data_IF_632507083701
#
_entry.id   IF_632507083701
#
_cell.length_a   1.000
_cell.length_b   1.000
_cell.length_c   1.000
_cell.angle_alpha   90.00
_cell.angle_beta   90.00
_cell.angle_gamma   90.00
#
_symmetry.space_group_name_H-M   'P 1'
#
loop_
_entity.id
_entity.type
_entity.pdbx_description
1 polymer ?
#
# COMPACT_ATOMS: atom_id res chain seq x y z
N UNK A 1 -14.73 -46.12 0.26
CA UNK A 1 -13.99 -44.59 0.50
C UNK A 1 -12.52 -44.60 0.22
N UNK A 2 -12.50 -43.81 -0.61
CA UNK A 2 -10.68 -43.13 -0.70
C UNK A 2 -9.86 -43.89 0.55
N UNK A 3 -8.63 -44.63 -0.10
CA UNK A 3 -7.89 -44.88 0.94
C UNK A 3 -7.00 -43.94 1.75
N UNK A 4 -6.35 -42.80 0.86
CA UNK A 4 -6.12 -41.57 1.44
C UNK A 4 -6.47 -40.99 2.64
N UNK A 5 -8.11 -40.78 2.53
CA UNK A 5 -9.35 -40.11 3.02
C UNK A 5 -9.13 -41.34 4.22
N UNK A 6 -9.29 -42.22 4.27
CA UNK A 6 -9.17 -43.50 5.28
C UNK A 6 -8.23 -43.05 6.24
N UNK A 7 -7.49 -42.76 5.54
CA UNK A 7 -6.00 -42.52 6.41
C UNK A 7 -5.92 -41.07 7.14
N UNK A 8 -6.30 -40.47 6.43
CA UNK A 8 -6.60 -38.91 6.99
C UNK A 8 -7.20 -39.30 8.37
N UNK A 9 -8.78 -40.03 8.07
CA UNK A 9 -9.66 -39.70 8.76
C UNK A 9 -9.00 -40.67 10.79
N UNK A 10 -8.11 -41.70 10.14
CA UNK A 10 -7.34 -42.05 11.51
C UNK A 10 -6.39 -41.56 11.78
N UNK A 11 -5.98 -40.88 11.33
CA UNK A 11 -4.10 -39.91 11.39
C UNK A 11 -5.51 -38.82 12.43
N UNK A 12 -6.46 -38.18 11.99
CA UNK A 12 -7.09 -36.93 12.77
C UNK A 12 -7.66 -37.71 13.81
N UNK A 13 -8.57 -38.81 13.83
CA UNK A 13 -8.83 -39.46 15.08
C UNK A 13 -8.19 -39.74 16.14
N UNK A 14 -6.54 -39.87 15.72
CA UNK A 14 -5.61 -39.94 16.98
C UNK A 14 -5.21 -38.50 17.52
N UNK A 15 -5.87 -37.50 17.10
CA UNK A 15 -5.26 -36.00 17.25
C UNK A 15 -6.69 -35.59 18.23
N UNK A 16 -7.71 -35.86 17.59
CA UNK A 16 -8.95 -36.04 18.22
C UNK A 16 -9.24 -36.12 19.32
N UNK A 17 -9.03 -37.27 19.30
CA UNK A 17 -9.53 -38.36 20.34
C UNK A 17 -8.80 -38.10 21.91
N UNK A 18 -7.75 -37.42 21.64
CA UNK A 18 -6.42 -37.22 22.53
C UNK A 18 -7.06 -36.82 24.24
N UNK A 19 -6.22 -36.88 25.29
CA UNK A 19 -6.74 -36.14 26.34
C UNK A 19 -6.34 -34.76 26.37
N UNK A 20 -5.09 -34.48 25.68
CA UNK A 20 -4.71 -33.23 25.35
C UNK A 20 -4.84 -32.46 24.07
N UNK A 21 -6.04 -32.69 23.49
CA UNK A 21 -6.75 -32.02 22.80
C UNK A 21 -6.03 -31.52 22.11
N UNK A 22 -6.56 -30.00 22.72
CA UNK A 22 -5.86 -28.11 22.60
C UNK A 22 -4.59 -28.26 22.30
N UNK A 23 -3.36 -29.18 22.87
CA UNK A 23 -2.29 -28.78 22.82
C UNK A 23 -1.96 -29.68 21.39
N UNK A 24 -2.26 -30.62 21.26
CA UNK A 24 -2.10 -31.60 20.05
C UNK A 24 -2.42 -30.68 19.25
N UNK A 25 -3.88 -30.04 18.58
CA UNK A 25 -4.07 -29.22 17.64
C UNK A 25 -3.23 -28.00 17.42
N UNK A 26 -2.64 -27.57 18.21
CA UNK A 26 -1.98 -26.80 18.08
C UNK A 26 -0.49 -26.78 17.98
N UNK A 27 -0.15 -27.92 17.99
CA UNK A 27 1.54 -28.69 17.13
C UNK A 27 1.19 -28.63 16.25
N UNK A 28 -0.05 -29.64 15.79
CA UNK A 28 -0.68 -29.96 14.55
C UNK A 28 -0.30 -28.44 13.73
N UNK A 29 -1.19 -27.57 13.84
CA UNK A 29 -1.36 -26.05 13.54
C UNK A 29 0.21 -25.33 13.60
N UNK A 30 1.45 -25.70 14.44
CA UNK A 30 2.18 -25.05 14.30
C UNK A 30 3.04 -26.01 12.96
N UNK A 31 3.23 -27.21 12.83
CA UNK A 31 3.55 -27.99 12.09
C UNK A 31 3.37 -27.86 10.58
N UNK A 32 2.06 -27.79 10.76
CA UNK A 32 1.44 -27.69 8.80
C UNK A 32 1.76 -25.71 8.62
N UNK A 33 1.71 -24.48 9.55
CA UNK A 33 2.72 -23.33 9.25
C UNK A 33 4.06 -23.41 9.26
N UNK A 34 4.91 -24.53 9.85
CA UNK A 34 6.66 -24.72 9.35
C UNK A 34 6.52 -25.43 8.06
N UNK A 35 5.78 -26.33 7.39
CA UNK A 35 5.64 -26.83 6.18
C UNK A 35 5.47 -25.76 5.09
N UNK A 36 4.76 -24.72 5.79
CA UNK A 36 3.94 -24.06 5.14
C UNK A 36 5.08 -22.89 4.21
N UNK A 37 5.86 -22.75 5.48
CA UNK A 37 7.11 -21.31 4.89
C UNK A 37 7.46 -21.85 3.72
N UNK A 38 8.26 -20.73 3.41
CA UNK A 38 9.05 -20.66 2.00
C UNK A 38 10.05 -21.28 2.26
N UNK A 39 10.08 -22.21 1.41
CA UNK A 39 11.71 -23.27 1.53
C UNK A 39 10.61 -24.81 2.15
N UNK A 40 9.53 -24.70 2.39
CA UNK A 40 8.83 -25.93 3.25
C UNK A 40 8.20 -26.62 1.85
N UNK A 41 8.20 -28.03 2.30
CA UNK A 41 7.24 -29.13 1.98
C UNK A 41 6.18 -28.33 1.25
N UNK A 42 5.24 -27.49 1.68
CA UNK A 42 4.41 -26.87 1.09
C UNK A 42 4.52 -25.44 0.57
N UNK A 43 5.25 -25.39 0.51
CA UNK A 43 5.52 -23.74 -0.07
C UNK A 43 4.49 -23.61 -1.42
N UNK A 44 4.93 -24.19 -2.14
CA UNK A 44 3.92 -24.55 -3.82
C UNK A 44 2.51 -24.42 -3.44
N UNK A 45 1.76 -24.52 -2.04
CA UNK A 45 0.77 -23.88 -1.52
C UNK A 45 -0.03 -22.83 -1.39
N UNK A 46 1.07 -22.04 -1.21
CA UNK A 46 1.32 -20.41 -0.96
C UNK A 46 -0.08 -19.72 -1.45
N UNK A 47 -0.31 -18.49 -1.02
CA UNK A 47 -0.98 -17.60 -1.92
C UNK A 47 0.93 -16.84 -2.36
N UNK A 48 0.39 -16.61 -3.58
CA UNK A 48 1.53 -15.24 -4.44
C UNK A 48 1.71 -14.34 -3.91
N UNK A 49 2.72 -13.63 -3.58
CA UNK A 49 2.72 -12.86 -3.20
C UNK A 49 2.12 -11.45 -3.52
N UNK A 50 1.66 -11.20 -4.85
CA UNK A 50 0.87 -10.35 -6.01
C UNK A 50 -0.54 -10.94 -6.04
N UNK A 51 -0.91 -12.13 -5.43
CA UNK A 51 -2.35 -12.26 -5.16
C UNK A 51 -2.56 -12.09 -3.52
N UNK A 52 -1.85 -12.41 -2.56
CA UNK A 52 -2.37 -12.24 -1.37
C UNK A 52 -1.94 -10.33 -0.91
N UNK A 53 -1.13 -10.29 -1.10
CA UNK A 53 -0.82 -8.49 -0.87
C UNK A 53 -1.78 -7.40 -0.89
N UNK A 54 -2.79 -7.46 -2.34
CA UNK A 54 -3.58 -6.14 -2.04
C UNK A 54 -4.74 -6.88 -1.30
N UNK A 55 -5.38 -7.37 -1.03
CA UNK A 55 -6.87 -7.50 0.17
C UNK A 55 -5.96 -7.44 0.88
N UNK A 56 -4.59 -7.89 1.82
CA UNK A 56 -4.42 -7.60 2.98
C UNK A 56 -3.97 -6.38 3.43
N UNK A 57 -3.06 -5.76 2.43
CA UNK A 57 -3.30 -3.94 2.04
C UNK A 57 -4.70 -3.23 2.22
N UNK A 58 -5.26 -3.79 2.14
CA UNK A 58 -6.62 -2.72 1.81
C UNK A 58 -7.47 -2.99 2.97
N UNK A 59 -6.61 -4.02 4.00
CA UNK A 59 -7.66 -4.24 5.01
C UNK A 59 -7.11 -3.84 6.65
N UNK A 60 -6.06 -4.39 6.48
CA UNK A 60 -5.17 -5.24 7.57
C UNK A 60 -5.29 -3.24 8.42
N UNK A 61 -4.41 -2.06 8.11
CA UNK A 61 -4.92 -1.20 9.09
C UNK A 61 -5.88 -0.53 9.52
N UNK A 62 -7.41 -1.25 8.76
CA UNK A 62 -8.77 -0.91 9.14
C UNK A 62 -8.86 -1.38 10.17
N UNK A 63 -8.45 -3.01 10.19
CA UNK A 63 -9.01 -3.81 10.94
C UNK A 63 -8.17 -3.83 12.32
N UNK A 64 -6.58 -3.52 12.33
CA UNK A 64 -5.93 -3.14 13.27
C UNK A 64 -6.43 -1.87 13.77
N UNK A 65 -7.11 -0.96 13.45
CA UNK A 65 -7.77 0.31 14.18
C UNK A 65 -9.18 -0.25 14.85
N UNK A 66 -9.65 -0.74 14.43
CA UNK A 66 -10.85 -1.12 14.79
C UNK A 66 -11.04 -2.26 16.10
N UNK A 67 -10.20 -3.07 16.04
CA UNK A 67 -9.79 -3.89 17.09
C UNK A 67 -8.25 -4.21 17.52
N UNK A 68 -8.52 -4.00 19.40
CA UNK A 68 -6.84 -4.18 20.43
C UNK A 68 -6.72 -5.49 19.87
N UNK A 69 -7.88 -6.76 20.69
CA UNK A 69 -7.39 -7.90 20.47
C UNK A 69 -6.83 -8.60 19.28
N UNK A 70 -5.74 -9.41 19.67
CA UNK A 70 -4.70 -10.05 18.41
C UNK A 70 -5.32 -11.12 17.90
N UNK A 71 -6.28 -11.86 18.42
CA UNK A 71 -6.99 -13.26 17.51
C UNK A 71 -8.13 -12.79 16.99
N UNK A 72 -8.78 -11.82 17.41
CA UNK A 72 -10.24 -10.72 17.16
C UNK A 72 -9.83 -10.04 15.90
N UNK A 73 -8.44 -9.28 15.56
CA UNK A 73 -8.69 -8.35 14.82
C UNK A 73 -7.46 -9.82 13.16
N UNK A 74 -7.28 -10.88 13.73
CA UNK A 74 -6.60 -11.72 12.46
C UNK A 74 -8.01 -12.44 11.76
N UNK A 75 -8.61 -12.65 12.90
CA UNK A 75 -10.37 -12.85 12.52
C UNK A 75 -10.94 -11.97 11.39
N UNK A 76 -10.83 -10.99 11.89
CA UNK A 76 -11.89 -9.85 10.73
C UNK A 76 -10.79 -9.52 9.85
N UNK A 77 -9.53 -9.56 9.80
CA UNK A 77 -8.93 -9.97 8.82
C UNK A 77 -9.11 -10.60 7.64
N UNK A 78 -8.82 -12.11 8.03
CA UNK A 78 -9.09 -13.33 7.45
C UNK A 78 -10.55 -13.45 6.58
N UNK A 79 -11.72 -12.85 7.42
CA UNK A 79 -12.88 -12.76 6.79
C UNK A 79 -13.24 -11.59 5.64
N UNK A 80 -12.04 -10.58 5.58
CA UNK A 80 -12.27 -9.51 4.90
C UNK A 80 -11.29 -10.72 3.34
N UNK A 81 -10.44 -10.53 3.96
CA UNK A 81 -9.73 -11.06 2.86
C UNK A 81 -9.83 -12.57 1.90
N UNK A 82 -10.49 -13.17 2.75
CA UNK A 82 -11.29 -14.90 2.04
C UNK A 82 -11.94 -14.61 0.63
N UNK A 83 -13.21 -13.78 0.70
CA UNK A 83 -13.72 -13.58 -0.58
C UNK A 83 -13.00 -13.21 -1.95
N UNK A 84 -11.53 -12.73 -1.79
CA UNK A 84 -10.63 -12.66 -2.50
C UNK A 84 -9.40 -13.44 -2.58
N UNK A 85 -9.02 -14.70 -1.61
CA UNK A 85 -8.43 -15.27 -1.77
C UNK A 85 -8.37 -16.91 -1.96
N UNK A 86 -10.01 -17.28 -1.57
CA UNK A 86 -10.64 -18.61 -1.17
C UNK A 86 -11.57 -18.61 -2.19
N UNK A 87 -10.99 -19.35 -3.61
CA UNK A 87 -12.01 -19.90 -4.07
C UNK A 87 -12.28 -21.81 -4.06
N UNK A 88 -13.17 -22.30 -4.35
CA UNK A 88 -13.30 -23.62 -4.72
C UNK A 88 -12.52 -24.20 -5.42
N UNK A 89 -11.56 -23.90 -6.22
CA UNK A 89 -10.67 -24.11 -7.28
C UNK A 89 -9.38 -24.43 -6.24
N UNK A 90 -8.91 -23.31 -5.84
CA UNK A 90 -8.29 -23.17 -4.81
C UNK A 90 -7.91 -24.17 -3.43
N UNK A 91 -9.12 -24.33 -2.87
CA UNK A 91 -9.56 -25.42 -1.65
C UNK A 91 -9.23 -26.44 -2.13
N UNK A 92 -9.56 -26.78 -3.38
CA UNK A 92 -9.18 -28.04 -4.36
C UNK A 92 -7.86 -28.30 -4.71
N UNK A 93 -7.17 -27.34 -4.94
CA UNK A 93 -6.09 -27.31 -5.12
C UNK A 93 -4.99 -28.12 -3.72
N UNK A 94 -5.56 -27.23 -2.65
CA UNK A 94 -4.73 -27.28 -1.78
C UNK A 94 -5.43 -28.88 -0.81
N UNK A 95 -6.50 -29.10 -1.15
CA UNK A 95 -6.93 -30.95 -0.73
C UNK A 95 -6.03 -31.52 -1.29
N UNK A 96 -5.90 -31.20 -2.82
CA UNK A 96 -5.44 -32.67 -3.45
C UNK A 96 -3.67 -32.47 -2.98
N UNK A 97 -2.92 -31.66 -2.99
CA UNK A 97 -2.10 -31.48 -2.71
C UNK A 97 -1.71 -32.18 -1.16
N UNK A 98 -2.40 -31.45 -0.16
CA UNK A 98 -2.58 -32.20 1.11
C UNK A 98 -2.56 -33.95 1.13
N UNK A 99 -3.40 -34.10 0.24
CA UNK A 99 -3.41 -35.88 -0.02
C UNK A 99 -2.11 -36.10 -0.39
N UNK A 100 -1.65 -35.72 -1.68
CA UNK A 100 -0.17 -36.20 -2.11
C UNK A 100 0.44 -36.16 -1.09
N UNK A 101 0.98 -35.22 -0.42
CA UNK A 101 1.56 -34.75 0.61
C UNK A 101 1.88 -35.78 1.88
N UNK A 102 0.34 -35.43 2.58
CA UNK A 102 0.10 -37.33 3.44
C UNK A 102 0.63 -38.72 3.18
N UNK A 103 0.58 -39.00 2.07
CA UNK A 103 0.86 -40.08 1.70
C UNK A 103 2.44 -40.70 0.84
N UNK A 104 3.09 -39.11 1.34
CA UNK A 104 4.88 -39.38 0.87
C UNK A 104 5.22 -40.07 2.07
N UNK A 105 5.92 -41.03 1.56
CA UNK A 105 6.68 -42.03 2.63
C UNK A 105 8.34 -41.05 3.06
N UNK A 106 8.23 -39.73 2.43
CA UNK A 106 9.62 -39.30 3.50
C UNK A 106 8.61 -38.24 4.50
N UNK A 107 7.28 -38.08 4.72
CA UNK A 107 6.84 -37.47 5.40
C UNK A 107 7.27 -37.90 7.20
N UNK A 108 7.06 -37.39 8.51
CA UNK A 108 7.15 -38.29 9.80
C UNK A 108 5.81 -38.63 10.30
N UNK A 109 5.98 -38.99 11.62
CA UNK A 109 4.26 -39.41 11.95
C UNK A 109 3.39 -38.20 12.53
N UNK A 110 4.27 -37.32 12.78
CA UNK A 110 3.80 -35.81 13.50
C UNK A 110 3.32 -35.35 12.12
N UNK A 111 4.14 -35.15 11.07
CA UNK A 111 3.79 -34.02 9.81
C UNK A 111 2.50 -35.00 8.96
N UNK A 112 2.47 -36.56 9.22
CA UNK A 112 1.43 -37.16 8.60
C UNK A 112 0.15 -36.92 9.99
N UNK A 113 0.02 -36.81 11.12
CA UNK A 113 -0.99 -36.65 12.08
C UNK A 113 -1.71 -34.73 11.35
N UNK A 114 -0.57 -34.20 11.44
CA UNK A 114 -1.07 -32.71 11.03
C UNK A 114 -1.44 -32.35 9.63
N UNK A 115 -1.02 -33.13 8.62
CA UNK A 115 -1.55 -33.02 7.39
C UNK A 115 -3.22 -33.90 7.41
N UNK A 116 -3.49 -34.99 8.12
CA UNK A 116 -4.09 -35.48 8.14
C UNK A 116 -5.81 -35.07 9.18
N UNK A 117 -5.00 -34.01 9.82
CA UNK A 117 -5.95 -32.93 10.33
C UNK A 117 -6.42 -32.29 9.29
N UNK A 118 -5.17 -31.60 8.66
CA UNK A 118 -5.63 -30.70 7.36
C UNK A 118 -6.65 -31.01 6.55
N UNK A 119 -6.11 -32.40 6.12
CA UNK A 119 -7.66 -33.16 5.04
C UNK A 119 -8.63 -33.23 5.68
N UNK A 120 -9.19 -33.49 6.63
CA UNK A 120 -10.35 -33.48 7.27
C UNK A 120 -10.66 -32.50 7.62
N UNK A 121 -10.57 -30.92 8.09
CA UNK A 121 -10.70 -29.69 7.74
C UNK A 121 -11.29 -29.23 6.52
N UNK A 122 -10.31 -29.55 5.78
CA UNK A 122 -10.53 -28.72 4.21
C UNK A 122 -12.01 -29.63 3.50
N UNK A 123 -12.33 -30.84 4.29
CA UNK A 123 -13.41 -31.61 3.86
C UNK A 123 -14.61 -30.88 4.33
N UNK A 124 -14.57 -30.46 5.56
CA UNK A 124 -15.49 -29.89 6.44
C UNK A 124 -16.19 -28.32 5.94
N UNK A 125 -14.70 -27.74 5.13
CA UNK A 125 -14.76 -26.21 4.12
C UNK A 125 -15.75 -25.76 3.85
N UNK A 126 -16.46 -24.71 3.91
CA UNK A 126 -17.73 -23.92 2.99
C UNK A 126 -16.81 -23.92 1.41
N UNK A 127 -17.62 -24.25 0.69
CA UNK A 127 -17.05 -24.02 -1.13
C UNK A 127 -17.55 -23.17 -1.21
N UNK A 128 -18.58 -22.22 -0.79
CA UNK A 128 -18.78 -20.67 -1.05
C UNK A 128 -18.90 -19.70 0.15
N UNK A 129 -19.20 -18.55 0.19
CA UNK A 129 -18.73 -17.70 1.12
C UNK A 129 -20.27 -17.85 1.44
N UNK A 130 -20.26 -17.28 3.07
CA UNK A 130 -19.61 -16.22 3.52
C UNK A 130 -18.46 -17.44 4.19
N UNK A 131 -16.90 -16.87 4.17
CA UNK A 131 -15.96 -17.55 4.86
C UNK A 131 -15.33 -16.80 6.15
N UNK A 132 -16.14 -17.50 7.23
CA UNK A 132 -15.91 -17.29 8.45
C UNK A 132 -14.91 -17.92 9.34
N UNK A 133 -14.30 -17.68 9.71
CA UNK A 133 -13.33 -18.22 11.26
C UNK A 133 -14.27 -19.49 11.95
N UNK A 134 -15.22 -18.68 12.51
CA UNK A 134 -16.34 -19.53 13.24
C UNK A 134 -17.32 -20.46 12.29
N UNK A 135 -16.98 -20.88 11.05
CA UNK A 135 -17.83 -21.84 9.82
C UNK A 135 -16.72 -23.21 10.22
N UNK A 136 -17.25 -23.93 10.44
CA UNK A 136 -16.54 -25.56 10.39
C UNK A 136 -15.67 -25.37 9.16
N UNK A 137 -14.12 -25.84 9.55
CA UNK A 137 -13.59 -26.55 8.16
C UNK A 137 -12.58 -25.52 7.80
N UNK A 138 -12.86 -23.74 8.41
CA UNK A 138 -11.62 -23.08 7.69
C UNK A 138 -10.34 -22.31 9.22
N UNK A 139 -10.53 -23.31 10.10
CA UNK A 139 -9.55 -22.59 11.27
C UNK A 139 -7.97 -23.18 10.62
N UNK A 140 -7.82 -24.36 9.99
CA UNK A 140 -6.28 -24.53 9.14
C UNK A 140 -5.93 -23.24 8.29
N UNK A 141 -6.98 -22.92 7.09
CA UNK A 141 -7.41 -22.26 6.17
C UNK A 141 -6.61 -20.84 6.44
N UNK A 142 -7.41 -20.14 7.44
CA UNK A 142 -7.21 -19.20 8.20
C UNK A 142 -6.13 -18.62 9.09
N UNK A 143 -5.74 -20.17 9.36
CA UNK A 143 -4.23 -20.11 10.07
C UNK A 143 -3.00 -20.00 9.18
N UNK A 144 -2.97 -20.80 8.26
CA UNK A 144 -1.63 -20.48 7.12
C UNK A 144 -2.10 -19.19 6.62
N UNK A 145 -2.92 -18.72 5.92
CA UNK A 145 -3.43 -17.27 5.61
C UNK A 145 -2.93 -16.57 6.57
N UNK A 146 -2.62 -15.96 7.69
CA UNK A 146 -2.25 -15.61 8.64
C UNK A 146 -1.13 -15.60 8.90
N UNK A 147 -0.46 -16.86 8.93
CA UNK A 147 0.77 -17.03 9.15
C UNK A 147 1.97 -16.12 7.91
N UNK A 148 1.26 -16.34 6.22
CA UNK A 148 1.77 -15.51 5.51
C UNK A 148 1.74 -13.97 5.95
N UNK A 149 0.46 -13.31 6.10
CA UNK A 149 0.62 -11.70 6.75
C UNK A 149 1.22 -11.68 8.09
N UNK A 150 1.52 -12.42 8.60
CA UNK A 150 2.52 -12.14 9.87
C UNK A 150 4.16 -12.23 9.00
N UNK A 151 4.09 -13.11 7.97
CA UNK A 151 5.67 -13.15 7.28
C UNK A 151 5.59 -11.94 6.41
N UNK A 152 4.76 -11.00 5.98
CA UNK A 152 4.80 -9.99 5.19
C UNK A 152 4.72 -9.13 6.03
N UNK A 153 4.09 -8.87 7.31
CA UNK A 153 4.34 -8.03 8.48
C UNK A 153 5.75 -7.51 8.73
N UNK A 154 6.55 -8.97 9.63
CA UNK A 154 7.75 -8.64 9.75
C UNK A 154 8.66 -8.27 8.75
N UNK A 155 8.79 -8.96 7.25
CA UNK A 155 9.05 -8.11 6.00
C UNK A 155 9.07 -6.62 6.20
N UNK A 156 7.78 -6.57 5.70
CA UNK A 156 7.54 -4.67 6.16
C UNK A 156 8.72 -4.12 7.47
N UNK A 157 8.19 -4.71 8.61
CA UNK A 157 9.12 -4.03 9.71
C UNK A 157 10.65 -4.06 9.17
N UNK A 158 11.08 -4.86 8.80
CA UNK A 158 12.49 -4.73 8.90
C UNK A 158 12.73 -4.19 7.30
N UNK A 159 12.26 -3.68 6.31
CA UNK A 159 12.57 -2.86 5.51
C UNK A 159 11.85 -1.08 6.44
N UNK A 160 10.67 -1.14 6.95
CA UNK A 160 10.55 -0.08 7.52
C UNK A 160 11.89 0.85 8.16
N UNK A 161 12.85 0.10 9.19
CA UNK A 161 13.66 -0.31 10.56
C UNK A 161 14.68 0.55 9.34
N UNK A 162 15.09 -0.06 8.09
CA UNK A 162 16.53 0.36 7.38
C UNK A 162 16.13 1.72 6.77
N UNK A 163 14.77 2.23 6.79
CA UNK A 163 14.64 3.49 6.70
C UNK A 163 14.41 4.77 7.66
N UNK A 164 14.06 4.19 8.83
CA UNK A 164 13.88 4.66 9.91
C UNK A 164 14.98 4.87 10.46
N UNK A 165 16.48 4.02 10.65
CA UNK A 165 17.88 4.48 10.96
C UNK A 165 18.47 5.55 10.12
N UNK A 166 17.90 5.46 8.44
CA UNK A 166 18.95 6.12 7.56
C UNK A 166 17.84 7.80 7.72
N UNK A 167 17.22 7.81 8.22
CA UNK A 167 16.30 9.21 8.49
C UNK A 167 16.39 9.61 9.93
N UNK A 168 17.26 8.96 10.67
CA UNK A 168 17.51 9.26 12.04
C UNK A 168 15.98 9.38 12.71
N UNK A 169 15.16 8.52 12.67
CA UNK A 169 13.61 8.21 13.10
C UNK A 169 14.01 7.35 14.18
N UNK A 170 14.70 7.65 15.46
CA UNK A 170 14.44 7.03 16.75
C UNK A 170 12.91 6.14 17.10
N UNK A 171 12.65 5.22 17.28
CA UNK A 171 11.40 4.75 17.36
C UNK A 171 11.10 5.03 18.96
N UNK A 172 10.84 6.25 19.52
CA UNK A 172 10.53 5.92 21.23
C UNK A 172 9.30 6.35 21.30
N UNK A 173 8.60 5.15 21.17
CA UNK A 173 6.70 4.76 21.09
C UNK A 173 5.78 4.27 19.87
N UNK A 174 6.08 3.26 20.13
CA UNK A 174 4.76 2.98 18.75
C UNK A 174 3.91 3.61 18.91
N UNK A 175 3.46 4.41 17.46
CA UNK A 175 2.32 4.37 16.84
C UNK A 175 3.01 5.56 15.53
N UNK A 176 2.59 4.64 14.76
CA UNK A 176 2.86 6.16 13.07
C UNK A 176 3.95 6.52 12.65
N UNK A 177 4.11 6.81 11.19
CA UNK A 177 5.30 8.13 10.61
C UNK A 177 5.46 9.04 11.45
N UNK A 178 5.87 9.25 12.18
CA UNK A 178 5.64 10.65 13.01
C UNK A 178 5.93 12.04 12.18
N UNK A 179 5.53 12.71 12.14
CA UNK A 179 5.57 13.92 11.09
C UNK A 179 7.28 14.93 11.44
N UNK A 180 7.99 14.08 12.08
CA UNK A 180 9.95 13.96 12.13
C UNK A 180 10.11 12.99 10.53
N UNK A 181 9.16 11.94 10.21
CA UNK A 181 9.74 11.22 9.45
C UNK A 181 9.50 11.37 7.94
N UNK A 182 8.25 12.57 7.65
CA UNK A 182 7.83 13.15 6.86
C UNK A 182 8.67 14.70 6.40
N UNK A 183 9.46 15.16 7.60
CA UNK A 183 10.37 16.32 7.37
C UNK A 183 11.22 16.23 7.23
N UNK A 184 11.99 14.72 7.34
CA UNK A 184 13.81 14.29 6.97
C UNK A 184 13.36 14.06 5.42
N UNK A 185 12.18 13.32 5.33
CA UNK A 185 11.76 12.45 4.10
C UNK A 185 11.80 13.85 2.78
N UNK A 186 11.24 15.01 3.06
CA UNK A 186 11.03 15.97 2.09
C UNK A 186 12.55 16.79 2.51
N UNK A 187 13.38 16.80 3.76
CA UNK A 187 14.75 17.60 3.42
C UNK A 187 15.86 17.04 3.36
N UNK A 188 15.35 15.91 3.18
CA UNK A 188 16.90 15.12 2.53
C UNK A 188 16.73 13.84 1.88
N UNK A 189 16.09 14.17 0.29
CA UNK A 189 16.01 12.92 -0.44
C UNK A 189 17.15 11.99 -0.68
N UNK A 190 18.46 13.01 -0.72
CA UNK A 190 19.34 11.70 -1.21
C UNK A 190 19.66 10.34 -0.23
N UNK A 191 19.28 11.51 1.14
CA UNK A 191 19.34 10.35 2.28
C UNK A 191 18.52 9.13 2.15
N UNK A 192 16.90 9.22 1.88
CA UNK A 192 16.11 8.09 1.33
C UNK A 192 16.18 7.17 0.52
N UNK A 193 17.03 8.12 -0.85
CA UNK A 193 17.00 7.14 -1.81
C UNK A 193 18.19 6.15 -1.52
N UNK A 194 19.46 6.34 -0.62
CA UNK A 194 20.78 5.80 -0.29
C UNK A 194 19.53 4.75 0.69
N UNK A 195 18.70 4.86 1.45
CA UNK A 195 17.90 3.41 2.28
C UNK A 195 16.95 3.17 1.72
N UNK A 196 16.49 3.77 0.77
CA UNK A 196 15.74 2.87 -0.13
C UNK A 196 16.52 1.47 -0.93
N UNK A 197 17.62 1.34 -1.28
CA UNK A 197 18.25 1.15 -2.00
C UNK A 197 19.44 0.00 -0.84
N UNK A 198 19.49 0.69 0.21
CA UNK A 198 19.54 -0.27 1.64
C UNK A 198 18.69 -1.32 2.10
N UNK A 199 16.95 -0.65 1.43
CA UNK A 199 15.80 -1.71 1.80
C UNK A 199 15.87 -2.59 0.97
N UNK A 200 16.36 -2.34 -0.10
CA UNK A 200 16.20 -3.33 -1.76
C UNK A 200 17.14 -4.26 -1.50
N UNK A 201 18.28 -4.01 -1.07
CA UNK A 201 18.63 -5.53 -0.13
C UNK A 201 18.94 -6.37 0.62
N UNK A 202 18.29 -5.47 1.40
CA UNK A 202 16.98 -6.37 2.70
C UNK A 202 16.13 -7.04 2.26
N UNK A 203 15.44 -6.63 1.14
CA UNK A 203 14.33 -7.60 0.46
C UNK A 203 14.28 -7.05 -0.75
N UNK A 204 14.75 -7.86 -1.31
CA UNK A 204 14.42 -7.05 -2.68
C UNK A 204 12.80 -7.47 -3.80
N UNK A 205 12.36 -8.82 -2.75
CA UNK A 205 11.22 -9.05 -3.59
C UNK A 205 10.40 -8.46 -3.15
N UNK A 206 9.87 -7.67 -1.89
CA UNK A 206 9.41 -7.10 -1.27
C UNK A 206 9.56 -5.72 -1.73
N UNK A 207 10.67 -5.52 -2.13
CA UNK A 207 10.65 -3.48 -3.52
C UNK A 207 10.42 -3.58 -4.52
N UNK A 208 10.50 -5.18 -5.08
CA UNK A 208 10.13 -5.36 -6.53
C UNK A 208 8.19 -5.39 -6.15
N UNK A 209 7.60 -6.17 -5.15
CA UNK A 209 6.45 -6.12 -5.02
C UNK A 209 5.33 -4.79 -4.68
N UNK A 210 6.48 -4.08 -4.06
CA UNK A 210 6.16 -2.76 -3.65
C UNK A 210 6.46 -1.99 -5.04
N UNK A 211 6.98 -1.98 -6.04
CA UNK A 211 7.42 -0.97 -7.13
C UNK A 211 6.29 -1.73 -8.42
N UNK A 212 5.60 -2.64 -8.18
CA UNK A 212 4.33 -2.88 -8.93
C UNK A 212 3.68 -2.16 -8.47
N UNK A 213 2.87 -2.11 -7.29
CA UNK A 213 2.19 -1.21 -6.60
C UNK A 213 2.15 0.37 -6.88
N UNK A 214 3.22 0.54 -6.89
CA UNK A 214 4.10 1.96 -7.70
C UNK A 214 3.99 2.10 -8.95
N UNK A 215 3.98 1.35 -9.54
CA UNK A 215 3.79 1.40 -10.94
C UNK A 215 2.17 1.61 -11.52
N UNK A 216 1.51 1.14 -10.71
CA UNK A 216 0.01 1.14 -10.80
C UNK A 216 -0.40 2.54 -10.37
N UNK A 217 0.23 2.82 -9.49
CA UNK A 217 0.05 4.47 -8.64
C UNK A 217 0.07 5.61 -9.55
N UNK A 218 1.56 5.12 -9.91
CA UNK A 218 2.12 6.19 -10.58
C UNK A 218 1.63 5.93 -12.33
N UNK A 219 1.27 5.16 -12.96
CA UNK A 219 0.69 4.62 -13.99
C UNK A 219 -0.66 5.43 -14.17
N UNK A 220 -1.35 5.29 -12.62
CA UNK A 220 -3.19 5.83 -12.64
C UNK A 220 -2.63 7.79 -12.40
N UNK A 221 -1.57 8.11 -12.13
CA UNK A 221 -1.68 9.32 -11.63
C UNK A 221 -1.07 9.74 -13.27
N UNK A 222 -0.49 9.49 -13.77
CA UNK A 222 -0.02 9.71 -15.48
C UNK A 222 -1.02 9.70 -16.76
N UNK A 223 -1.87 8.67 -16.03
CA UNK A 223 -3.43 8.57 -17.27
C UNK A 223 -4.80 9.40 -16.31
N UNK A 224 -4.48 10.05 -15.74
CA UNK A 224 -5.15 11.49 -14.64
C UNK A 224 -6.48 10.42 -14.15
N UNK A 225 -6.11 9.50 -14.05
CA UNK A 225 -6.74 7.96 -12.92
C UNK A 225 -7.41 7.98 -12.00
N UNK A 226 -6.50 9.82 -10.88
CA UNK A 226 -6.48 9.64 -9.57
C UNK A 226 -7.98 9.98 -8.84
N UNK A 227 -8.32 9.32 -7.82
CA UNK A 227 -9.66 9.64 -7.18
C UNK A 227 -9.72 11.38 -6.66
N UNK A 228 -11.13 11.39 -6.18
CA UNK A 228 -11.27 13.16 -5.84
C UNK A 228 -10.47 13.77 -4.81
N UNK A 229 -9.09 13.74 -4.54
CA UNK A 229 -8.56 13.96 -2.99
C UNK A 229 -7.47 14.98 -3.61
N UNK A 230 -6.74 14.89 -4.90
CA UNK A 230 -5.76 15.85 -5.49
C UNK A 230 -6.02 16.75 -6.08
N UNK A 231 -7.19 16.83 -6.10
CA UNK A 231 -7.49 17.90 -7.29
C UNK A 231 -8.01 18.79 -6.78
N UNK A 232 -7.42 20.02 -8.21
CA UNK A 232 -7.03 21.51 -7.56
C UNK A 232 -5.61 22.12 -7.65
N UNK A 233 -5.72 22.26 -6.25
CA UNK A 233 -4.65 23.08 -5.82
C UNK A 233 -2.69 23.04 -5.94
N UNK A 234 -2.32 21.43 -5.85
CA UNK A 234 -1.28 21.13 -6.06
C UNK A 234 -1.04 21.07 -7.67
N UNK A 235 -1.95 20.57 -8.55
CA UNK A 235 -1.91 20.59 -9.88
C UNK A 235 -1.50 21.76 -10.42
N UNK A 236 -2.68 22.77 -10.28
CA UNK A 236 -2.00 24.13 -10.46
C UNK A 236 -0.64 24.49 -10.27
N UNK A 237 -0.43 24.91 -9.18
CA UNK A 237 0.94 25.15 -8.60
C UNK A 237 1.82 24.68 -8.93
N UNK A 238 2.04 23.55 -9.31
CA UNK A 238 3.23 22.44 -9.75
C UNK A 238 3.16 22.50 -11.30
N UNK A 239 1.85 22.93 -12.24
CA UNK A 239 1.77 23.23 -13.50
C UNK A 239 2.36 24.65 -13.46
N UNK A 240 2.03 25.60 -12.61
CA UNK A 240 2.37 26.70 -12.99
C UNK A 240 3.69 27.08 -12.11
N UNK A 241 4.24 26.77 -10.90
CA UNK A 241 5.72 27.39 -10.43
C UNK A 241 6.63 26.16 -11.33
N UNK A 242 6.45 25.23 -11.95
CA UNK A 242 7.32 24.27 -12.76
C UNK A 242 7.36 25.36 -14.57
N UNK A 243 6.52 25.79 -14.76
CA UNK A 243 6.97 26.53 -15.87
C UNK A 243 7.98 27.78 -16.12
N UNK A 244 8.12 28.35 -14.81
CA UNK A 244 8.89 29.54 -14.78
C UNK A 244 10.17 29.19 -14.79
N UNK A 245 10.23 28.30 -14.41
CA UNK A 245 11.52 27.49 -14.43
C UNK A 245 12.15 26.45 -15.47
N UNK A 246 11.27 26.69 -16.29
CA UNK A 246 11.18 25.33 -17.36
C UNK A 246 11.55 26.46 -18.76
N UNK A 247 12.46 26.77 -19.42
CA UNK A 247 13.35 27.33 -20.67
C UNK A 247 12.39 26.63 -21.82
N UNK A 248 11.50 27.57 -22.21
CA UNK A 248 10.76 26.97 -23.38
C UNK A 248 11.55 26.64 -25.13
N UNK A 249 11.82 25.69 -24.96
CA UNK A 249 12.65 24.60 -26.11
C UNK A 249 13.55 23.34 -25.12
N UNK A 250 13.43 23.05 -24.30
CA UNK A 250 14.32 22.30 -23.91
C UNK A 250 12.79 21.29 -22.68
N UNK A 251 12.39 20.58 -22.89
CA UNK A 251 11.53 19.81 -21.70
C UNK A 251 12.82 19.45 -21.33
N UNK A 252 13.38 18.98 -20.15
CA UNK A 252 14.16 18.34 -19.15
C UNK A 252 12.96 17.28 -18.77
N UNK A 253 14.14 16.14 -19.16
CA UNK A 253 13.25 15.11 -18.25
C UNK A 253 13.59 15.80 -17.10
N UNK A 254 12.11 15.88 -16.30
CA UNK A 254 11.75 16.78 -15.35
C UNK A 254 12.12 16.06 -14.20
N UNK A 255 13.60 16.60 -13.52
CA UNK A 255 14.93 15.71 -12.48
C UNK A 255 13.23 16.04 -11.13
N UNK A 256 12.80 14.77 -10.58
CA UNK A 256 11.79 14.38 -9.55
C UNK A 256 12.20 15.30 -8.15
N UNK A 257 13.81 15.14 -8.04
CA UNK A 257 14.09 15.59 -7.11
C UNK A 257 14.61 17.18 -7.00
N UNK A 258 14.91 17.94 -8.48
CA UNK A 258 14.87 19.90 -8.74
C UNK A 258 12.51 20.04 -8.13
N UNK A 259 12.07 19.43 -8.77
CA UNK A 259 10.55 19.02 -8.32
C UNK A 259 10.37 19.30 -6.39
N UNK A 260 11.23 18.48 -5.89
CA UNK A 260 11.12 18.24 -4.38
C UNK A 260 11.12 19.84 -4.19
N UNK A 261 12.32 20.27 -4.56
CA UNK A 261 13.04 21.22 -4.19
C UNK A 261 12.58 22.97 -3.82
N UNK A 262 11.99 22.65 -5.23
CA UNK A 262 11.00 24.07 -5.29
C UNK A 262 9.22 23.87 -4.86
N UNK A 263 9.33 22.62 -4.74
CA UNK A 263 7.85 22.26 -4.20
C UNK A 263 7.90 22.77 -2.70
N UNK A 264 6.74 23.31 -2.00
CA UNK A 264 6.64 24.09 -0.55
C UNK A 264 6.81 22.75 0.23
N UNK A 265 6.96 22.96 1.24
CA UNK A 265 6.94 22.16 2.50
C UNK A 265 5.58 21.85 2.64
N UNK A 266 4.78 22.95 2.97
CA UNK A 266 3.49 23.16 3.67
C UNK A 266 2.69 22.33 2.55
N UNK A 267 2.79 22.45 1.10
CA UNK A 267 1.99 21.84 -0.11
C UNK A 267 2.49 20.13 -0.12
N UNK A 268 3.85 20.13 0.17
CA UNK A 268 4.14 18.41 0.44
C UNK A 268 3.03 17.78 1.41
N UNK A 269 3.42 18.46 2.23
CA UNK A 269 2.93 18.09 3.92
C UNK A 269 0.76 18.11 3.45
N UNK A 270 0.53 19.19 2.48
CA UNK A 270 -0.94 19.06 2.72
C UNK A 270 -1.35 18.07 1.60
N UNK A 271 -0.59 17.85 0.89
CA UNK A 271 -0.51 16.54 0.03
C UNK A 271 -0.89 15.32 0.92
N UNK A 272 -0.31 15.32 1.28
CA UNK A 272 0.32 14.35 2.46
C UNK A 272 -0.98 13.75 3.44
N UNK A 273 -1.16 15.16 4.21
CA UNK A 273 -2.30 15.02 4.99
C UNK A 273 -3.68 14.63 4.23
N UNK A 274 -3.84 14.98 3.13
CA UNK A 274 -5.11 14.79 2.27
C UNK A 274 -4.88 13.30 1.79
N UNK A 275 -4.15 12.73 1.40
CA UNK A 275 -3.74 11.01 0.77
C UNK A 275 -4.24 10.49 2.09
N UNK A 276 -3.42 11.03 2.82
CA UNK A 276 -3.51 10.04 4.69
C UNK A 276 -5.24 10.29 5.22
N UNK A 277 -5.80 11.41 4.76
CA UNK A 277 -6.83 11.40 5.36
C UNK A 277 -7.91 10.86 4.80
N UNK A 278 -7.75 10.79 3.39
CA UNK A 278 -8.52 10.22 2.07
C UNK A 278 -8.35 8.67 2.22
N UNK A 279 -7.72 7.88 2.51
CA UNK A 279 -7.20 6.48 2.99
C UNK A 279 -7.83 6.42 4.45
N UNK A 280 -8.34 7.35 4.85
CA UNK A 280 -8.96 6.92 6.18
C UNK A 280 -10.52 7.29 5.95
N UNK A 281 -11.19 7.58 4.84
CA UNK A 281 -11.98 8.05 4.77
C UNK A 281 -13.09 6.78 3.82
N UNK A 282 -13.99 6.39 5.60
CA UNK A 282 -14.90 5.37 5.31
C UNK A 282 -16.31 5.51 4.25
N UNK A 283 -16.32 7.02 3.92
CA UNK A 283 -17.10 7.14 3.13
C UNK A 283 -17.12 6.91 1.41
N UNK A 284 -15.72 6.77 0.77
CA UNK A 284 -15.10 6.57 -0.38
C UNK A 284 -15.41 4.99 -0.77
N UNK A 285 -15.71 5.19 -2.18
CA UNK A 285 -15.54 3.92 -2.44
C UNK A 285 -14.42 3.06 -2.66
N UNK A 286 -14.86 1.88 -1.98
CA UNK A 286 -13.50 0.71 -2.16
C UNK A 286 -12.35 0.75 -2.95
N UNK A 287 -12.48 1.34 -4.43
CA UNK A 287 -11.59 1.37 -4.94
C UNK A 287 -10.44 2.65 -4.95
N UNK A 288 -11.25 3.84 -4.58
CA UNK A 288 -10.56 5.09 -3.88
C UNK A 288 -10.15 5.17 -2.81
N UNK A 289 -10.76 4.35 -1.71
CA UNK A 289 -9.61 4.09 -0.35
C UNK A 289 -8.55 3.03 -0.63
N UNK A 290 -8.31 1.64 -1.45
CA UNK A 290 -7.43 1.16 -1.73
C UNK A 290 -6.44 2.39 -2.40
N UNK A 291 -6.62 2.79 -3.52
CA UNK A 291 -6.01 4.05 -4.65
C UNK A 291 -5.27 4.33 -3.48
N UNK A 292 -5.93 5.02 -2.81
CA UNK A 292 -5.36 5.95 -1.09
C UNK A 292 -4.72 5.78 -0.26
N UNK A 293 -4.62 4.60 0.43
CA UNK A 293 -4.17 3.47 1.13
C UNK A 293 -2.84 3.56 0.37
N UNK A 294 -2.73 3.17 -0.46
CA UNK A 294 -1.35 2.70 -1.54
C UNK A 294 -0.72 4.28 -2.17
N UNK A 295 -1.07 5.29 -2.49
CA UNK A 295 -0.22 6.26 -2.47
C UNK A 295 -0.16 6.94 -1.58
N UNK A 296 -0.75 6.93 -0.58
CA UNK A 296 0.23 7.33 0.87
C UNK A 296 1.39 6.56 0.84
N UNK A 297 1.44 5.27 0.68
CA UNK A 297 2.75 3.97 0.88
C UNK A 297 3.84 4.93 -0.30
N UNK A 298 3.48 5.11 -1.52
CA UNK A 298 4.30 5.66 -2.37
C UNK A 298 5.30 7.03 -2.17
N UNK A 299 4.16 7.41 -1.93
CA UNK A 299 3.99 9.17 -1.24
C UNK A 299 5.28 9.03 -0.53
N UNK A 300 5.21 8.09 0.86
CA UNK A 300 6.17 8.23 1.73
C UNK A 300 7.29 7.33 1.70
N UNK A 301 7.49 6.39 1.05
CA UNK A 301 8.66 5.79 0.28
C UNK A 301 9.31 5.95 -1.05
N UNK A 302 8.82 6.99 -1.91
CA UNK A 302 8.88 7.43 -3.21
C UNK A 302 8.47 9.00 -3.43
N UNK A 303 8.91 9.67 -2.73
CA UNK A 303 8.06 11.33 -2.83
C UNK A 303 8.50 12.09 -4.20
N UNK A 304 10.05 11.02 -4.52
CA UNK A 304 10.36 12.06 -5.80
C UNK A 304 9.88 11.38 -6.95
N UNK A 305 9.77 10.64 -7.05
CA UNK A 305 8.98 9.65 -8.26
C UNK A 305 7.49 9.61 -8.19
N UNK A 306 6.79 10.16 -7.24
CA UNK A 306 5.43 10.68 -6.64
C UNK A 306 4.97 12.03 -7.32
N UNK A 307 5.56 12.55 -6.76
CA UNK A 307 5.89 13.96 -7.50
C UNK A 307 6.33 14.18 -9.32
N UNK A 308 7.06 13.76 -9.26
CA UNK A 308 7.20 13.57 -10.56
C UNK A 308 6.59 12.99 -11.50
N UNK A 309 5.73 11.75 -10.94
CA UNK A 309 4.08 11.38 -11.94
C UNK A 309 3.41 12.44 -11.94
N UNK A 310 3.12 13.30 -11.23
CA UNK A 310 2.08 14.67 -11.52
C UNK A 310 2.71 15.28 -11.93
N UNK A 311 4.14 15.95 -11.91
CA UNK A 311 4.71 17.02 -12.68
C UNK A 311 4.57 16.29 -14.32
N UNK A 312 4.79 15.27 -14.70
CA UNK A 312 4.68 14.35 -15.80
C UNK A 312 3.21 14.33 -16.38
N UNK A 313 2.14 13.83 -15.54
CA UNK A 313 0.49 13.95 -16.07
C UNK A 313 -0.22 14.79 -16.46
N UNK A 314 1.33 16.20 -16.70
CA UNK A 314 0.52 17.09 -17.22
C UNK A 314 -0.26 17.46 -18.90
N UNK A 315 0.30 15.91 -19.52
CA UNK A 315 -0.54 15.86 -20.34
C UNK A 315 -1.78 14.55 -20.59
N UNK A 316 -2.33 14.51 -19.34
CA UNK A 316 -3.30 13.44 -19.28
C UNK A 316 -4.94 14.63 -19.14
N UNK A 317 -5.47 14.17 -19.43
CA UNK A 317 -6.88 14.63 -19.78
C UNK A 317 -7.36 14.81 -18.36
N UNK A 318 -7.63 16.20 -18.17
CA UNK A 318 -7.98 16.35 -16.78
C UNK A 318 -9.36 16.01 -16.89
N UNK A 319 -10.21 15.33 -15.38
CA UNK A 319 -11.18 15.17 -15.31
C UNK A 319 -11.55 16.53 -14.88
N UNK A 320 -12.88 17.57 -15.39
CA UNK A 320 -13.01 18.80 -14.84
C UNK A 320 -13.63 18.67 -13.61
N UNK A 321 -12.80 19.22 -12.67
CA UNK A 321 -13.25 19.73 -11.02
C UNK A 321 -14.25 20.25 -11.27
N UNK A 322 -14.39 21.81 -11.86
CA UNK A 322 -15.11 22.43 -11.57
C UNK A 322 -15.25 23.26 -13.61
N UNK A 323 -16.81 24.03 -13.43
CA UNK A 323 -16.76 24.16 -15.06
C UNK A 323 -15.85 24.85 -15.27
N UNK A 324 -15.20 25.21 -16.60
CA UNK A 324 -14.10 25.60 -17.42
C UNK A 324 -12.68 25.68 -17.02
N UNK A 325 -12.43 24.69 -16.03
CA UNK A 325 -11.10 24.31 -15.78
C UNK A 325 -10.11 23.51 -16.78
N UNK A 326 -10.96 22.15 -17.38
CA UNK A 326 -9.63 21.84 -18.43
C UNK A 326 -9.52 23.12 -19.26
N UNK A 327 -10.19 23.78 -19.87
CA UNK A 327 -10.46 25.46 -20.62
C UNK A 327 -9.23 26.08 -20.10
N UNK A 328 -9.22 26.42 -18.89
CA UNK A 328 -8.21 27.46 -18.71
C UNK A 328 -6.81 26.63 -18.38
N UNK A 329 -6.76 25.40 -17.72
CA UNK A 329 -5.26 24.57 -17.77
C UNK A 329 -5.22 24.68 -18.87
N UNK A 330 -5.85 24.05 -19.99
CA UNK A 330 -5.64 24.21 -21.63
C UNK A 330 -4.71 25.75 -21.95
N UNK A 331 -5.42 26.79 -21.89
CA UNK A 331 -5.14 27.90 -21.88
C UNK A 331 -4.04 28.45 -21.27
N UNK A 332 -3.65 27.82 -19.92
CA UNK A 332 -2.14 28.08 -19.36
C UNK A 332 -1.31 27.54 -19.93
N UNK A 333 -1.47 26.24 -20.51
CA UNK A 333 -0.34 25.13 -21.02
C UNK A 333 -0.06 25.80 -22.34
N UNK A 334 -1.28 26.44 -23.06
CA UNK A 334 -0.56 27.60 -24.38
C UNK A 334 0.63 28.64 -24.40
N UNK A 335 0.19 29.28 -23.07
CA UNK A 335 0.78 31.03 -22.97
C UNK A 335 2.30 30.55 -22.38
N UNK A 336 3.29 30.91 -23.30
CA UNK A 336 4.57 31.12 -23.47
C UNK A 336 5.73 31.65 -21.92
N UNK A 337 4.46 32.59 -21.29
CA UNK A 337 4.83 33.49 -20.78
C UNK A 337 3.50 34.14 -19.65
N UNK A 338 3.99 34.22 -18.22
CA UNK A 338 2.80 34.40 -17.87
C UNK A 338 2.95 35.60 -16.98
N UNK A 339 1.31 36.62 -16.77
CA UNK A 339 1.58 37.84 -15.74
C UNK A 339 0.85 37.36 -14.52
N UNK A 340 1.31 37.93 -13.56
CA UNK A 340 0.80 37.67 -11.92
C UNK A 340 -0.96 37.90 -12.34
N UNK A 341 -1.32 39.14 -12.86
CA UNK A 341 -2.68 39.07 -12.84
C UNK A 341 -3.56 38.02 -14.08
N UNK A 342 -2.87 37.36 -14.62
CA UNK A 342 -3.80 36.33 -15.37
C UNK A 342 -4.06 35.07 -14.11
N UNK A 343 -3.39 35.08 -13.17
CA UNK A 343 -3.25 33.88 -12.02
C UNK A 343 -4.30 34.37 -10.88
N UNK A 344 -4.62 35.62 -10.97
CA UNK A 344 -5.79 36.31 -10.07
C UNK A 344 -7.54 35.52 -9.78
N UNK A 345 -7.81 35.59 -11.39
CA UNK A 345 -9.56 34.46 -11.25
C UNK A 345 -9.53 33.06 -10.64
N UNK A 346 -8.09 32.54 -10.48
CA UNK A 346 -7.76 31.22 -10.05
C UNK A 346 -7.54 31.20 -8.95
N UNK A 347 -6.73 31.91 -8.34
CA UNK A 347 -6.68 32.49 -6.96
C UNK A 347 -7.90 32.33 -5.96
N UNK A 348 -8.69 33.03 -6.59
CA UNK A 348 -10.14 34.04 -6.38
C UNK A 348 -10.98 32.71 -6.12
N UNK A 349 -10.96 31.77 -7.19
CA UNK A 349 -12.21 30.42 -7.63
C UNK A 349 -11.79 29.37 -6.05
N UNK A 350 -9.96 28.88 -5.80
CA UNK A 350 -9.61 28.78 -4.79
C UNK A 350 -10.15 29.00 -3.58
N UNK A 351 -10.08 30.10 -3.13
CA UNK A 351 -10.27 30.65 -1.67
C UNK A 351 -12.21 30.42 -1.67
N UNK A 352 -12.88 30.46 -2.90
CA UNK A 352 -14.68 30.37 -3.03
C UNK A 352 -14.52 28.77 -2.94
N UNK A 353 -13.92 27.76 -2.84
CA UNK A 353 -13.66 26.32 -3.23
C UNK A 353 -13.02 25.69 -1.56
N UNK A 354 -12.57 26.61 -0.95
CA UNK A 354 -12.29 26.15 0.43
C UNK A 354 -10.94 25.76 0.24
N UNK A 355 -10.36 26.01 -0.52
CA UNK A 355 -8.48 25.97 -0.85
C UNK A 355 -7.41 26.76 -0.36
N UNK A 356 -7.63 27.55 0.68
CA UNK A 356 -6.70 28.90 0.87
C UNK A 356 -5.26 28.47 0.89
N UNK A 357 -4.66 27.28 1.21
CA UNK A 357 -3.15 27.30 1.25
C UNK A 357 -2.76 27.03 -0.71
N UNK A 358 -3.49 26.59 -1.38
CA UNK A 358 -3.61 26.71 -2.81
C UNK A 358 -3.59 28.15 -3.12
N UNK A 359 -4.46 29.10 -2.91
CA UNK A 359 -4.12 30.48 -2.99
C UNK A 359 -3.39 31.42 -2.09
N UNK A 360 -2.91 30.49 -1.21
CA UNK A 360 -1.72 31.21 -1.27
C UNK A 360 -0.42 30.41 -1.70
N UNK A 361 -0.21 29.49 -2.27
CA UNK A 361 0.77 29.40 -3.40
C UNK A 361 0.82 30.21 -4.14
N UNK A 362 -0.22 30.31 -5.81
CA UNK A 362 -0.83 31.01 -6.85
C UNK A 362 -0.19 32.41 -6.06
N UNK A 363 -0.73 33.29 -4.68
CA UNK A 363 0.00 34.67 -4.38
C UNK A 363 1.22 34.68 -4.39
N UNK A 364 1.78 33.21 -3.35
CA UNK A 364 3.70 33.37 -3.76
C UNK A 364 4.13 33.54 -5.42
N UNK A 365 3.56 32.60 -6.17
CA UNK A 365 4.03 32.84 -7.71
C UNK A 365 3.13 34.46 -8.43
N UNK A 366 2.16 34.93 -7.88
CA UNK A 366 2.11 36.06 -8.35
C UNK A 366 3.35 36.96 -8.03
N UNK A 367 3.47 36.79 -6.42
CA UNK A 367 4.84 37.78 -6.11
C UNK A 367 6.00 37.58 -6.78
N UNK A 368 6.47 36.61 -7.08
CA UNK A 368 7.31 36.19 -8.07
C UNK A 368 8.08 36.33 -9.16
N UNK A 369 6.65 36.03 -9.70
CA UNK A 369 6.25 36.99 -11.64
C UNK A 369 6.43 38.34 -11.68
N UNK A 370 5.86 39.16 -10.16
CA UNK A 370 6.10 40.65 -9.95
C UNK A 370 7.95 41.15 -9.54
N UNK A 371 8.71 39.95 -9.39
CA UNK A 371 10.08 40.23 -8.40
C UNK A 371 10.00 40.58 -6.99
N UNK A 372 9.40 40.16 -6.28
CA UNK A 372 8.77 40.13 -5.33
C UNK A 372 9.45 39.54 -4.48
N UNK A 373 10.17 39.46 -3.75
CA UNK A 373 10.29 38.24 -2.57
C UNK A 373 9.11 37.84 -1.72
N UNK A 374 8.90 36.82 -2.08
CA UNK A 374 7.54 36.24 -1.16
C UNK A 374 7.69 36.19 0.16
N UNK A 375 7.49 36.87 1.13
CA UNK A 375 7.05 37.01 2.98
C UNK A 375 7.22 34.90 3.30
N UNK A 376 8.49 34.18 3.77
CA UNK A 376 8.31 32.90 4.24
C UNK A 376 9.72 32.65 3.24
N UNK A 377 10.11 33.46 2.55
CA UNK A 377 11.40 32.76 2.00
C UNK A 377 10.98 32.16 0.90
N UNK A 378 11.75 31.87 -0.46
CA UNK A 378 12.18 30.85 -1.28
C UNK A 378 13.59 30.20 -0.62
N UNK A 379 13.69 28.82 -0.30
CA UNK A 379 14.83 28.42 -0.29
C UNK A 379 15.69 28.23 -1.30
N UNK A 380 15.71 29.44 -2.17
CA UNK A 380 16.62 29.58 -3.26
C UNK A 380 17.94 29.95 -2.55
N UNK A 381 19.18 28.76 -2.12
CA UNK A 381 20.56 29.29 -2.10
C UNK A 381 20.86 28.86 -3.63
N UNK A 382 21.39 29.08 -4.58
CA UNK A 382 21.99 28.95 -5.76
C UNK A 382 22.75 27.64 -5.60
#
# INVERSE_FOLDING_TARGET
MDPVLTEACVLAQRVLGAPDLFQRMSDCMERLREMFREGGPLASLRWPWEELVPPVERHIFRVMAEVEDTDEWREQLFERCAPDLVSPERLERLNEALRRELMSPERTADEKCALGVAVVELLAAPRHPPYSRRTQGMSMVSSLLMAQVDEWVERRQRVQAVVDEALGNTRDGGARPHAGFIRGVVTQPEVLEAALERAARVDPELMELMGRFEVGILGGILAGRTPKVLHGEEWLWVTAVLREHLEPGRVPETSGLALLRVLDARVQQAVLSRVEAAGRDRSSPPEAEQWFSWAYKVLVVRPVTFFEAFARAREAVLIERFAGEAEWVHELRRRERWRPEELEPYRLRLEAVGAPEAARCVQRLQAHLRGETPAGGWGFMT
#
